data_IF_590954830013
#
_entry.id   IF_590954830013
#
_cell.length_a   1.000
_cell.length_b   1.000
_cell.length_c   1.000
_cell.angle_alpha   90.00
_cell.angle_beta   90.00
_cell.angle_gamma   90.00
#
_symmetry.space_group_name_H-M   'P 1'
#
loop_
_entity.id
_entity.type
_entity.pdbx_description
1 polymer ?
#
# COMPACT_ATOMS: atom_id res chain seq x y z
N UNK A 1 21.30 -6.39 7.56
CA UNK A 1 20.86 -6.97 6.57
C UNK A 1 21.77 -8.06 5.65
N UNK A 2 21.78 -9.19 5.94
CA UNK A 2 22.70 -10.36 5.22
C UNK A 2 22.90 -9.87 3.82
N UNK A 3 24.59 -10.11 3.74
CA UNK A 3 25.24 -9.54 2.19
C UNK A 3 24.86 -10.56 0.73
N UNK A 4 24.28 -12.05 1.67
CA UNK A 4 24.10 -12.54 0.31
C UNK A 4 22.77 -13.10 0.88
N UNK A 5 21.73 -14.24 -0.18
CA UNK A 5 20.77 -14.76 0.33
C UNK A 5 20.88 -15.66 1.25
N UNK A 6 20.75 -16.28 2.45
CA UNK A 6 20.68 -17.50 3.14
C UNK A 6 20.28 -18.78 2.89
N UNK A 7 19.83 -18.80 1.51
CA UNK A 7 19.13 -19.74 0.97
C UNK A 7 19.76 -20.23 -0.19
N UNK A 8 20.13 -19.60 -0.98
CA UNK A 8 20.97 -19.43 -2.13
C UNK A 8 22.47 -19.08 -2.82
N UNK A 9 22.75 -18.50 -1.81
CA UNK A 9 23.77 -17.42 -1.58
C UNK A 9 24.50 -16.17 -2.10
N UNK A 10 23.10 -15.97 -3.41
CA UNK A 10 22.98 -14.71 -4.51
C UNK A 10 23.02 -13.47 -4.02
N UNK A 11 24.12 -12.77 -4.03
CA UNK A 11 24.73 -11.59 -3.79
C UNK A 11 23.74 -10.49 -4.18
N UNK A 12 23.27 -10.67 -5.09
CA UNK A 12 22.29 -9.36 -5.50
C UNK A 12 21.19 -9.45 -5.05
N UNK A 13 21.06 -9.19 -3.80
CA UNK A 13 19.79 -8.63 -2.59
C UNK A 13 19.79 -6.94 -3.23
N UNK A 14 18.47 -6.63 -3.73
CA UNK A 14 18.37 -5.08 -3.71
C UNK A 14 17.27 -4.57 -3.33
N UNK A 15 17.26 -3.70 -2.53
CA UNK A 15 16.12 -3.36 -1.63
C UNK A 15 15.65 -2.03 -2.47
N UNK A 16 15.50 -1.67 -3.58
CA UNK A 16 14.77 -1.10 -4.52
C UNK A 16 13.86 -1.34 -4.88
N UNK A 17 12.21 -0.60 -5.55
CA UNK A 17 11.66 -0.75 -6.31
C UNK A 17 12.26 0.23 -7.51
N UNK A 18 11.77 0.03 -8.82
CA UNK A 18 12.32 0.70 -10.22
C UNK A 18 10.94 1.82 -9.78
N UNK A 19 11.65 2.97 -9.77
CA UNK A 19 10.69 3.89 -9.79
C UNK A 19 10.64 4.24 -10.89
N UNK A 20 9.11 5.12 -10.85
CA UNK A 20 8.72 5.66 -12.55
C UNK A 20 10.00 6.22 -13.21
N UNK A 21 10.38 7.16 -12.66
CA UNK A 21 11.50 7.74 -13.40
C UNK A 21 12.81 6.85 -13.90
N UNK A 22 13.08 5.98 -12.88
CA UNK A 22 14.01 5.01 -13.84
C UNK A 22 13.34 4.53 -14.76
N UNK A 23 12.33 3.56 -15.06
CA UNK A 23 11.77 3.07 -15.81
C UNK A 23 11.06 3.90 -17.14
N UNK A 24 10.59 5.54 -16.53
CA UNK A 24 11.13 6.19 -18.06
C UNK A 24 12.50 6.55 -18.75
N UNK A 25 13.36 6.50 -18.37
CA UNK A 25 14.63 6.43 -18.58
C UNK A 25 14.86 5.18 -19.20
N UNK A 26 14.80 4.05 -18.97
CA UNK A 26 14.79 2.48 -19.49
C UNK A 26 13.77 2.17 -21.11
N UNK A 27 12.78 3.12 -20.62
CA UNK A 27 12.07 3.08 -21.84
C UNK A 27 12.00 4.10 -23.31
N UNK A 28 13.16 5.09 -22.85
CA UNK A 28 13.35 5.75 -23.54
C UNK A 28 14.61 5.83 -24.53
N UNK A 29 15.53 5.00 -23.71
CA UNK A 29 16.54 4.27 -24.02
C UNK A 29 16.62 3.01 -25.06
N UNK A 30 15.47 2.32 -24.78
CA UNK A 30 14.92 1.55 -25.59
C UNK A 30 13.78 1.34 -26.87
N UNK A 31 13.31 2.53 -26.47
CA UNK A 31 11.96 3.25 -27.73
C UNK A 31 12.22 4.54 -27.88
N UNK A 32 13.51 4.88 -28.64
CA UNK A 32 13.90 6.11 -29.02
C UNK A 32 12.86 7.00 -29.80
N UNK A 33 12.42 6.38 -30.30
CA UNK A 33 11.67 6.84 -31.67
C UNK A 33 10.02 7.19 -31.30
N UNK A 34 10.04 6.48 -30.03
CA UNK A 34 8.28 6.71 -29.63
C UNK A 34 8.29 7.18 -28.69
N UNK A 35 6.95 8.04 -28.73
CA UNK A 35 6.84 9.23 -28.11
C UNK A 35 5.94 7.81 -26.64
N UNK A 36 6.76 8.36 -25.43
CA UNK A 36 6.28 8.48 -24.20
C UNK A 36 6.32 9.22 -23.10
N UNK A 37 5.47 9.34 -22.40
CA UNK A 37 4.63 10.02 -21.27
C UNK A 37 4.57 9.09 -20.00
N UNK A 38 4.92 10.13 -18.75
CA UNK A 38 4.92 9.54 -17.36
C UNK A 38 3.88 10.45 -16.63
N UNK A 39 2.69 9.72 -15.89
CA UNK A 39 1.31 10.12 -15.81
C UNK A 39 1.75 9.48 -14.08
N UNK A 40 2.34 10.42 -13.04
CA UNK A 40 2.33 10.18 -11.66
C UNK A 40 1.75 11.63 -10.98
N UNK A 41 1.83 11.45 -9.88
CA UNK A 41 1.69 12.80 -8.83
C UNK A 41 2.22 13.64 -9.15
N UNK A 42 3.94 13.74 -8.98
CA UNK A 42 5.10 14.48 -8.89
C UNK A 42 4.93 15.19 -10.61
N UNK A 43 4.61 14.18 -11.45
CA UNK A 43 4.28 14.71 -12.92
C UNK A 43 3.77 15.63 -12.97
N UNK A 44 2.74 15.44 -12.51
CA UNK A 44 0.80 15.89 -12.52
C UNK A 44 0.76 16.96 -12.11
N UNK A 45 1.10 18.21 -11.59
CA UNK A 45 0.86 18.93 -10.82
C UNK A 45 0.22 20.25 -11.03
N UNK A 46 -0.01 20.39 -12.62
CA UNK A 46 -0.59 21.25 -13.06
C UNK A 46 -2.13 21.03 -13.35
N UNK A 47 -3.08 21.68 -12.93
CA UNK A 47 -4.33 21.49 -13.27
C UNK A 47 -4.70 21.47 -14.59
N UNK A 48 -5.17 20.28 -14.76
CA UNK A 48 -5.46 20.01 -16.32
C UNK A 48 -4.23 19.35 -16.95
N UNK A 49 -3.50 18.86 -16.13
CA UNK A 49 -2.60 17.99 -16.93
C UNK A 49 -2.86 16.58 -17.57
N UNK A 50 -3.34 15.95 -16.35
CA UNK A 50 -4.02 14.63 -16.43
C UNK A 50 -5.16 14.68 -17.64
N UNK A 51 -5.84 15.44 -18.14
CA UNK A 51 -6.80 15.27 -19.16
C UNK A 51 -6.04 15.99 -20.52
N UNK A 52 -4.89 16.78 -20.95
CA UNK A 52 -4.04 16.55 -21.79
C UNK A 52 -3.40 15.56 -22.16
N UNK A 53 -2.67 14.81 -20.89
CA UNK A 53 -1.75 13.53 -21.57
C UNK A 53 -2.85 12.76 -21.37
N UNK A 54 -3.95 12.34 -21.58
CA UNK A 54 -4.62 11.17 -21.58
C UNK A 54 -5.41 11.35 -23.13
N UNK A 55 -5.47 12.70 -23.65
CA UNK A 55 -6.37 13.24 -25.15
C UNK A 55 -4.93 13.02 -26.24
N UNK A 56 -3.53 13.19 -25.37
CA UNK A 56 -2.18 13.04 -26.23
C UNK A 56 -2.45 11.48 -26.42
N UNK A 57 -2.87 10.55 -25.27
CA UNK A 57 -2.59 9.17 -25.80
C UNK A 57 -3.45 8.95 -26.71
N UNK A 58 -5.05 9.13 -26.27
CA UNK A 58 -6.22 8.97 -27.02
C UNK A 58 -5.87 8.78 -28.75
N UNK A 59 -5.06 10.38 -29.13
CA UNK A 59 -5.01 10.75 -30.53
C UNK A 59 -3.49 9.90 -31.00
N UNK A 60 -3.28 9.27 -30.43
CA UNK A 60 -1.63 8.40 -30.63
C UNK A 60 -0.28 9.43 -30.55
N UNK A 61 -0.51 10.41 -29.82
CA UNK A 61 0.58 11.47 -30.46
C UNK A 61 1.33 10.59 -28.80
N UNK A 62 0.84 10.37 -28.15
CA UNK A 62 1.62 9.25 -27.15
C UNK A 62 1.46 7.81 -27.89
N UNK A 63 2.63 7.34 -27.49
CA UNK A 63 2.39 5.55 -27.87
C UNK A 63 2.59 4.47 -26.40
N UNK A 64 3.22 5.08 -25.33
CA UNK A 64 3.30 4.40 -24.45
C UNK A 64 3.28 5.12 -23.53
N UNK A 65 2.44 5.10 -22.24
CA UNK A 65 2.29 5.37 -21.28
C UNK A 65 2.47 4.90 -19.66
N UNK A 66 3.72 5.70 -18.51
CA UNK A 66 4.23 4.84 -17.59
C UNK A 66 3.94 5.87 -16.52
N UNK A 67 3.03 5.21 -15.21
CA UNK A 67 2.87 5.70 -14.45
C UNK A 67 2.55 4.90 -13.04
N UNK A 68 1.85 5.49 -12.05
CA UNK A 68 1.63 4.37 -10.87
C UNK A 68 -0.09 4.20 -11.50
N UNK A 69 -0.94 3.88 -10.05
CA UNK A 69 -2.05 3.48 -9.84
C UNK A 69 -3.18 4.36 -10.58
N UNK A 70 -3.06 5.61 -10.41
CA UNK A 70 -3.72 6.50 -11.80
C UNK A 70 -3.48 6.37 -13.07
N UNK A 71 -3.26 5.55 -13.47
CA UNK A 71 -3.13 5.24 -15.18
C UNK A 71 -4.66 4.26 -15.00
N UNK A 72 -4.86 3.44 -14.14
CA UNK A 72 -5.56 2.57 -14.09
C UNK A 72 -7.06 2.98 -14.24
N UNK A 73 -6.94 4.25 -13.31
CA UNK A 73 -8.48 4.99 -13.35
C UNK A 73 -9.21 5.48 -14.55
N UNK A 74 -10.82 5.88 -14.69
CA UNK A 74 -10.86 6.34 -15.64
C UNK A 74 -10.53 6.23 -17.01
N UNK A 75 -9.89 5.22 -17.86
CA UNK A 75 -9.46 4.97 -18.48
C UNK A 75 -9.91 3.89 -19.73
N UNK A 76 -10.45 4.34 -20.80
CA UNK A 76 -10.93 3.37 -21.21
C UNK A 76 -10.24 3.55 -22.64
N UNK A 77 -9.25 2.37 -22.99
CA UNK A 77 -8.71 3.17 -24.59
C UNK A 77 -8.59 1.95 -25.55
N UNK A 78 -9.61 2.07 -26.16
CA UNK A 78 -10.12 0.75 -28.01
C UNK A 78 -8.68 0.43 -28.25
N UNK A 79 -8.16 1.21 -28.80
CA UNK A 79 -6.23 1.00 -29.20
C UNK A 79 -4.85 0.21 -28.18
N UNK A 80 -5.44 0.29 -27.03
CA UNK A 80 -4.18 -0.32 -25.84
C UNK A 80 -4.44 -1.51 -26.29
N UNK A 81 -3.38 -2.16 -26.63
CA UNK A 81 -3.35 -3.58 -26.64
C UNK A 81 -2.70 -4.45 -26.27
N UNK A 82 -1.48 -3.84 -25.18
CA UNK A 82 -0.62 -3.67 -24.37
C UNK A 82 -0.80 -3.45 -22.79
N UNK A 83 -1.20 -4.15 -22.18
CA UNK A 83 -0.66 -3.64 -20.54
C UNK A 83 0.34 -4.40 -20.02
N UNK A 84 1.81 -3.60 -19.45
CA UNK A 84 2.30 -4.26 -18.10
C UNK A 84 1.89 -3.71 -16.42
N UNK A 85 2.34 -4.67 -15.66
CA UNK A 85 2.25 -4.31 -14.47
C UNK A 85 3.58 -4.52 -13.97
N UNK A 86 4.41 -3.69 -13.83
CA UNK A 86 5.91 -3.70 -13.05
C UNK A 86 5.96 -3.89 -12.42
N UNK A 87 6.91 -5.19 -11.52
CA UNK A 87 7.24 -5.73 -10.34
C UNK A 87 6.46 -5.35 -9.26
N UNK A 88 5.11 -6.60 -9.47
CA UNK A 88 4.22 -6.27 -8.84
C UNK A 88 4.54 -6.80 -7.09
N UNK A 89 5.14 -7.19 -6.54
CA UNK A 89 6.29 -7.52 -5.31
C UNK A 89 5.92 -5.92 -4.68
N UNK A 90 6.28 -5.13 -5.41
CA UNK A 90 6.26 -3.58 -4.67
C UNK A 90 5.26 -3.49 -3.40
N UNK A 91 4.22 -3.97 -4.35
CA UNK A 91 2.36 -4.02 -4.10
C UNK A 91 2.46 -5.57 -3.13
N UNK A 92 2.92 -6.28 -3.30
CA UNK A 92 2.43 -6.96 -2.75
C UNK A 92 3.09 -7.72 -1.59
N UNK A 93 4.23 -7.30 -1.44
CA UNK A 93 5.17 -7.24 -0.10
C UNK A 93 5.33 -5.75 0.71
N UNK A 94 4.10 -5.13 0.53
CA UNK A 94 4.49 -3.98 1.32
C UNK A 94 4.12 -4.54 3.50
N UNK A 95 4.30 -4.28 4.13
CA UNK A 95 4.24 -4.29 5.79
C UNK A 95 2.47 -3.44 5.74
N UNK A 96 1.77 -4.11 5.02
CA UNK A 96 -0.11 -3.72 5.13
C UNK A 96 -0.70 -5.12 4.80
N UNK A 97 -1.62 -5.24 6.06
CA UNK A 97 -2.51 -6.13 5.56
C UNK A 97 -3.69 -6.69 4.18
N UNK A 98 -3.50 -5.07 3.92
CA UNK A 98 -4.17 -5.16 2.56
C UNK A 98 -3.00 -5.19 1.19
N UNK A 99 -2.04 -5.47 1.57
CA UNK A 99 -1.12 -5.94 0.14
C UNK A 99 -1.92 -6.61 -0.66
N UNK A 100 -1.71 -7.56 -0.21
CA UNK A 100 -2.25 -8.48 -1.56
C UNK A 100 -4.10 -8.33 -2.06
N UNK A 101 -4.95 -7.66 -1.41
CA UNK A 101 -5.56 -7.48 -1.77
C UNK A 101 -5.68 -5.89 -2.46
N UNK A 102 -4.85 -5.14 -2.47
CA UNK A 102 -4.63 -4.26 -3.25
C UNK A 102 -4.05 -4.07 -4.93
N UNK A 103 -3.05 -5.82 -4.71
CA UNK A 103 -2.15 -6.16 -5.91
C UNK A 103 -3.18 -6.81 -6.52
N UNK A 104 -4.11 -7.60 -6.04
CA UNK A 104 -5.29 -8.11 -6.76
C UNK A 104 -6.28 -7.10 -7.65
N UNK A 105 -6.60 -5.69 -6.78
CA UNK A 105 -7.34 -5.10 -7.57
C UNK A 105 -6.49 -3.83 -8.66
N UNK A 106 -5.22 -3.94 -8.28
CA UNK A 106 -4.23 -3.42 -9.65
C UNK A 106 -4.11 -4.09 -10.92
N UNK A 107 -3.66 -5.11 -10.27
CA UNK A 107 -3.58 -6.25 -11.58
C UNK A 107 -5.01 -6.20 -12.32
N UNK A 108 -5.80 -6.93 -11.51
CA UNK A 108 -7.01 -7.08 -12.41
C UNK A 108 -8.05 -5.93 -12.92
N UNK A 109 -7.83 -4.56 -11.92
CA UNK A 109 -8.70 -3.25 -12.87
C UNK A 109 -7.43 -3.34 -14.33
N UNK A 110 -6.15 -3.42 -14.24
CA UNK A 110 -4.93 -3.08 -15.43
C UNK A 110 -5.66 -4.01 -16.58
N UNK A 111 -5.95 -5.28 -15.92
CA UNK A 111 -6.25 -5.94 -16.88
C UNK A 111 -7.61 -6.10 -17.48
N UNK A 112 -8.44 -5.80 -17.05
CA UNK A 112 -9.68 -5.13 -17.38
C UNK A 112 -9.86 -3.73 -18.46
N UNK A 113 -8.56 -3.65 -18.82
CA UNK A 113 -8.91 -2.00 -19.60
C UNK A 113 -7.91 -2.55 -20.93
N UNK A 114 -7.65 -3.34 -20.79
CA UNK A 114 -7.19 -3.70 -22.78
C UNK A 114 -8.19 -5.27 -22.89
N UNK A 115 -8.28 -5.36 -23.80
CA UNK A 115 -8.70 -6.45 -24.84
C UNK A 115 -10.53 -5.79 -25.44
N UNK A 116 -11.07 -5.16 -24.94
CA UNK A 116 -12.33 -4.57 -24.84
C UNK A 116 -12.58 -4.37 -26.11
N UNK A 117 -11.75 -4.04 -27.08
CA UNK A 117 -11.80 -4.28 -28.70
C UNK A 117 -11.57 -4.85 -29.38
N UNK A 118 -12.03 -4.91 -30.92
CA UNK A 118 -11.57 -5.90 -32.12
C UNK A 118 -10.06 -6.42 -31.69
N UNK A 119 -9.60 -5.93 -31.27
CA UNK A 119 -7.88 -6.36 -31.89
C UNK A 119 -7.15 -6.94 -30.22
N UNK A 120 -8.29 -7.38 -29.14
CA UNK A 120 -7.90 -7.97 -27.93
C UNK A 120 -6.71 -7.41 -27.01
N UNK A 121 -6.26 -8.17 -26.28
CA UNK A 121 -5.31 -7.39 -25.16
C UNK A 121 -4.55 -8.21 -24.43
N UNK A 122 -3.46 -8.12 -24.43
CA UNK A 122 -2.19 -8.94 -23.52
C UNK A 122 -2.24 -8.03 -22.50
N UNK A 123 -2.15 -8.83 -21.10
CA UNK A 123 -1.49 -8.30 -19.62
C UNK A 123 -0.58 -9.18 -19.51
N UNK A 124 0.72 -8.63 -19.45
CA UNK A 124 1.95 -9.30 -18.70
C UNK A 124 2.54 -8.59 -17.25
N UNK A 125 2.24 -9.34 -16.13
CA UNK A 125 3.14 -9.41 -15.05
C UNK A 125 3.80 -9.33 -14.71
N UNK A 126 5.08 -8.80 -14.13
CA UNK A 126 6.41 -8.80 -13.74
C UNK A 126 6.49 -9.08 -11.84
N UNK A 127 6.20 -10.50 -11.75
CA UNK A 127 6.56 -10.87 -10.31
C UNK A 127 7.61 -11.86 -9.89
N UNK A 128 8.41 -11.87 -9.13
CA UNK A 128 9.31 -12.61 -8.47
C UNK A 128 7.98 -13.74 -7.41
N UNK A 129 6.79 -13.86 -7.26
CA UNK A 129 5.90 -14.45 -6.75
C UNK A 129 4.65 -14.71 -7.19
N UNK A 130 4.62 -15.40 -8.94
CA UNK A 130 3.53 -15.87 -9.77
C UNK A 130 2.43 -16.80 -8.86
N UNK A 131 3.17 -17.37 -8.52
CA UNK A 131 2.14 -18.29 -7.41
C UNK A 131 1.24 -18.22 -6.41
N UNK A 132 1.45 -16.88 -5.97
CA UNK A 132 0.83 -16.19 -4.76
C UNK A 132 -0.78 -16.22 -5.36
N UNK A 133 -1.77 -16.53 -4.32
CA UNK A 133 -2.84 -16.51 -4.44
C UNK A 133 -3.51 -14.98 -5.45
N UNK A 134 -3.49 -14.17 -4.40
CA UNK A 134 -3.20 -12.67 -5.46
C UNK A 134 -3.10 -12.80 -6.42
N UNK A 135 -2.27 -12.84 -7.51
CA UNK A 135 -1.97 -12.63 -8.79
C UNK A 135 -2.51 -13.90 -9.89
N UNK A 136 -2.63 -15.23 -8.81
CA UNK A 136 -3.29 -16.31 -9.80
C UNK A 136 -4.87 -15.89 -9.80
N UNK A 137 -5.46 -15.19 -8.53
CA UNK A 137 -6.92 -15.22 -8.47
C UNK A 137 -6.81 -13.65 -9.81
N UNK A 138 -6.16 -12.63 -9.54
CA UNK A 138 -6.24 -11.50 -10.43
C UNK A 138 -6.09 -11.80 -11.81
N UNK A 139 -5.37 -12.81 -12.49
CA UNK A 139 -4.86 -13.29 -13.82
C UNK A 139 -6.50 -13.77 -14.33
N UNK A 140 -7.25 -14.49 -13.78
CA UNK A 140 -8.19 -15.30 -13.66
C UNK A 140 -10.12 -14.47 -13.73
N UNK A 141 -9.30 -12.73 -13.06
CA UNK A 141 -10.37 -12.16 -12.72
C UNK A 141 -11.65 -12.53 -11.75
N UNK A 142 -10.81 -13.52 -10.64
CA UNK A 142 -11.08 -14.62 -9.68
C UNK A 142 -11.66 -13.51 -8.58
N UNK A 143 -12.35 -12.95 -8.36
CA UNK A 143 -12.32 -12.35 -6.97
C UNK A 143 -12.90 -13.21 -5.86
N UNK A 144 -13.55 -14.80 -6.29
CA UNK A 144 -13.70 -15.50 -4.77
C UNK A 144 -13.10 -16.38 -4.33
N UNK A 145 -12.23 -16.94 -5.83
CA UNK A 145 -11.33 -17.56 -5.17
C UNK A 145 -9.94 -16.39 -4.31
N UNK A 146 -10.13 -15.29 -4.54
CA UNK A 146 -8.89 -14.52 -3.65
C UNK A 146 -9.79 -14.46 -2.59
N UNK A 147 -10.93 -13.94 -2.23
CA UNK A 147 -11.78 -14.27 -0.72
C UNK A 147 -11.41 -14.77 -0.30
N UNK A 148 -11.84 -16.26 -0.62
CA UNK A 148 -11.65 -17.28 -0.36
C UNK A 148 -9.93 -17.95 0.57
N UNK A 149 -8.79 -17.20 -0.45
CA UNK A 149 -8.10 -17.02 -0.06
C UNK A 149 -7.08 -16.72 1.53
N UNK A 150 -7.81 -15.22 1.41
CA UNK A 150 -7.29 -14.79 2.29
C UNK A 150 -8.26 -13.97 3.60
N UNK A 151 -9.52 -14.50 3.12
CA UNK A 151 -10.21 -13.89 4.70
C UNK A 151 -10.50 -14.61 5.88
N UNK A 152 -9.38 -16.29 5.54
CA UNK A 152 -9.71 -17.45 7.20
C UNK A 152 -8.34 -16.22 8.01
N UNK A 153 -7.25 -16.07 6.86
CA UNK A 153 -6.45 -15.57 7.54
C UNK A 153 -6.68 -13.75 8.35
N UNK A 154 -7.16 -13.25 7.61
CA UNK A 154 -8.11 -12.32 8.44
C UNK A 154 -8.81 -11.99 9.75
N UNK A 155 -9.61 -13.41 9.33
CA UNK A 155 -10.30 -13.20 10.50
C UNK A 155 -9.35 -13.82 11.88
N UNK A 156 -9.04 -15.23 11.35
CA UNK A 156 -7.89 -15.59 12.44
C UNK A 156 -6.98 -14.32 13.59
N UNK A 157 -6.49 -13.38 12.22
CA UNK A 157 -5.59 -11.74 13.09
C UNK A 157 -6.22 -10.96 13.54
N UNK A 158 -7.47 -11.56 13.67
CA UNK A 158 -8.65 -9.90 13.73
C UNK A 158 -8.52 -8.54 12.98
N UNK A 159 -8.27 -8.88 11.77
CA UNK A 159 -8.35 -7.76 10.71
C UNK A 159 -9.70 -7.55 10.63
N UNK A 160 -9.99 -6.42 9.82
CA UNK A 160 -11.17 -5.87 8.73
C UNK A 160 -11.08 -7.07 7.72
N UNK A 161 -12.39 -7.37 7.42
CA UNK A 161 -13.91 -7.02 8.27
C UNK A 161 -14.31 -7.63 9.71
N UNK A 162 -13.79 -8.68 9.82
CA UNK A 162 -13.83 -9.58 10.90
C UNK A 162 -13.64 -8.60 12.30
N UNK A 163 -13.15 -8.03 12.75
CA UNK A 163 -12.60 -7.06 13.45
C UNK A 163 -12.63 -5.57 13.59
N UNK A 164 -12.71 -4.54 14.44
CA UNK A 164 -12.43 -2.90 14.18
C UNK A 164 -10.62 -3.16 14.22
N UNK A 165 -10.36 -2.24 13.43
CA UNK A 165 -8.97 -1.58 13.85
C UNK A 165 -8.40 -0.26 14.70
N UNK A 166 -7.48 -0.05 15.25
CA UNK A 166 -7.52 1.58 15.29
C UNK A 166 -5.71 1.84 15.32
N UNK A 167 -5.45 2.31 14.52
CA UNK A 167 -3.70 2.81 14.28
C UNK A 167 -3.13 3.83 14.84
N UNK A 168 -2.55 4.23 16.13
CA UNK A 168 -2.14 5.45 16.25
C UNK A 168 -0.60 5.30 15.77
N UNK A 169 -0.39 6.91 15.09
CA UNK A 169 0.86 7.03 14.38
C UNK A 169 1.57 8.27 15.39
N UNK A 170 2.70 8.02 16.31
CA UNK A 170 3.02 8.84 17.03
C UNK A 170 4.42 9.23 16.61
N UNK A 171 4.48 10.92 16.13
CA UNK A 171 5.67 11.43 15.85
C UNK A 171 6.63 12.74 15.91
N UNK A 172 7.59 12.48 16.71
CA UNK A 172 8.41 13.61 17.25
C UNK A 172 9.94 13.56 16.54
N UNK A 173 10.24 15.05 16.64
CA UNK A 173 11.64 15.34 16.44
C UNK A 173 13.22 14.71 16.98
N UNK A 174 12.74 13.69 18.30
CA UNK A 174 13.76 13.31 18.63
C UNK A 174 13.14 11.36 19.32
N UNK A 175 13.85 10.77 18.84
CA UNK A 175 14.05 9.61 18.75
C UNK A 175 13.52 9.10 20.19
N UNK A 176 13.98 9.01 21.10
CA UNK A 176 13.88 8.96 22.49
C UNK A 176 12.55 9.23 22.70
N UNK A 177 12.16 10.48 22.94
CA UNK A 177 11.42 10.58 23.88
C UNK A 177 9.63 10.16 22.69
N UNK A 178 10.00 10.33 21.98
CA UNK A 178 9.02 9.90 20.37
C UNK A 178 8.38 8.59 20.54
N UNK A 179 9.66 7.46 21.29
CA UNK A 179 9.53 5.94 21.33
C UNK A 179 8.95 6.45 23.09
N UNK A 180 9.47 6.66 24.17
CA UNK A 180 9.00 6.44 25.14
C UNK A 180 7.50 7.45 25.46
N UNK A 181 7.09 7.90 24.65
CA UNK A 181 5.51 8.61 24.66
C UNK A 181 4.84 7.22 24.14
N UNK A 182 5.41 6.78 22.54
CA UNK A 182 4.43 5.69 22.37
C UNK A 182 4.42 4.52 22.91
N UNK A 183 5.56 4.37 23.60
CA UNK A 183 5.59 3.17 25.52
C UNK A 183 4.07 3.79 25.71
N UNK A 184 4.04 4.39 26.30
CA UNK A 184 3.02 5.53 27.61
C UNK A 184 1.85 4.96 26.55
N UNK A 185 1.32 5.30 25.49
CA UNK A 185 0.38 5.42 24.59
C UNK A 185 -0.06 3.99 24.39
N UNK A 186 1.20 3.16 24.20
CA UNK A 186 0.46 1.67 24.22
C UNK A 186 0.36 0.90 25.52
N UNK A 187 0.91 1.35 26.94
CA UNK A 187 0.80 0.72 27.88
C UNK A 187 -0.76 1.39 28.30
N UNK A 188 -1.33 2.54 28.17
CA UNK A 188 -2.49 3.12 28.78
C UNK A 188 -3.69 2.43 27.77
N UNK A 189 -3.51 2.45 26.16
CA UNK A 189 -4.18 1.67 25.68
C UNK A 189 -4.53 -0.27 26.03
N UNK A 190 -3.48 -0.61 26.64
CA UNK A 190 -3.98 -2.08 26.91
C UNK A 190 -4.86 -2.51 28.48
N UNK A 191 -4.39 -1.03 29.11
CA UNK A 191 -4.81 -1.18 30.54
C UNK A 191 -7.02 -1.05 30.31
N UNK A 192 -6.64 -0.29 29.49
CA UNK A 192 -8.15 0.46 28.99
C UNK A 192 -8.79 -0.71 28.27
N UNK A 193 -8.30 -1.49 27.16
CA UNK A 193 -8.77 -2.89 26.83
C UNK A 193 -9.42 -3.66 27.91
N UNK A 194 -8.21 -3.65 29.02
CA UNK A 194 -8.72 -4.39 30.30
C UNK A 194 -9.86 -4.38 31.21
N UNK A 195 -9.54 -2.59 31.41
CA UNK A 195 -10.90 -1.84 31.87
C UNK A 195 -12.09 -2.06 31.63
N UNK A 196 -12.34 -1.93 29.93
CA UNK A 196 -13.71 -2.10 29.38
C UNK A 196 -13.69 -3.39 29.32
N UNK A 197 -13.16 -4.22 29.70
CA UNK A 197 -13.36 -5.97 29.44
C UNK A 197 -13.59 -6.44 27.47
N UNK A 198 -12.37 -5.48 27.20
CA UNK A 198 -13.04 -5.46 25.66
C UNK A 198 -12.20 -6.77 25.13
N UNK A 199 -12.62 -7.51 24.36
CA UNK A 199 -11.54 -8.95 23.66
C UNK A 199 -11.04 -8.10 22.45
N UNK A 200 -9.19 -8.08 22.51
CA UNK A 200 -8.44 -7.53 21.97
C UNK A 200 -6.90 -7.32 22.01
N UNK A 201 -6.22 -6.87 20.95
CA UNK A 201 -5.06 -6.83 20.84
C UNK A 201 -4.10 -5.84 20.76
N UNK A 202 -3.12 -5.11 21.69
CA UNK A 202 -2.13 -4.43 21.43
C UNK A 202 -0.80 -4.59 20.88
N UNK A 203 -0.16 -4.18 19.07
CA UNK A 203 0.42 -4.69 18.50
C UNK A 203 1.23 -3.18 18.98
N UNK A 204 2.31 -3.21 19.46
CA UNK A 204 3.58 -2.72 19.38
C UNK A 204 3.51 -1.53 20.61
N UNK A 205 4.03 -0.70 20.80
CA UNK A 205 5.15 0.12 20.01
C UNK A 205 5.79 -0.07 18.82
N UNK A 206 5.92 -0.19 17.83
CA UNK A 206 6.96 -0.28 16.86
C UNK A 206 7.48 0.92 15.73
N UNK A 207 8.16 0.59 15.13
CA UNK A 207 8.88 1.86 14.49
C UNK A 207 7.83 1.42 13.06
N UNK A 208 7.15 2.82 12.72
CA UNK A 208 6.10 2.70 11.24
C UNK A 208 6.94 2.28 10.37
N UNK A 209 6.42 1.89 9.31
CA UNK A 209 7.45 2.06 7.92
C UNK A 209 8.14 2.22 7.61
N UNK A 210 7.99 3.72 7.32
CA UNK A 210 8.77 4.74 7.03
C UNK A 210 9.11 5.42 8.19
N UNK A 211 10.03 5.15 8.73
CA UNK A 211 11.00 5.29 10.66
C UNK A 211 10.79 6.73 10.46
N UNK A 212 11.30 7.15 10.18
CA UNK A 212 11.64 8.54 9.53
C UNK A 212 11.39 9.71 8.35
N UNK A 213 10.04 10.46 8.39
CA UNK A 213 9.46 11.62 7.42
C UNK A 213 9.39 13.16 7.84
N UNK A 214 9.51 14.07 6.81
CA UNK A 214 10.44 15.18 7.28
C UNK A 214 10.83 15.68 8.67
N UNK A 215 12.08 14.96 8.46
CA UNK A 215 12.90 14.92 10.11
C UNK A 215 12.37 14.47 11.27
N UNK A 216 11.36 14.18 11.40
CA UNK A 216 10.26 13.10 12.40
C UNK A 216 10.51 11.86 12.58
N UNK A 217 11.13 11.52 13.74
CA UNK A 217 10.88 9.31 13.79
C UNK A 217 9.49 9.29 14.19
N UNK A 218 8.91 8.08 13.45
CA UNK A 218 7.46 7.85 13.39
C UNK A 218 7.66 6.24 14.81
N UNK A 219 6.89 6.33 15.20
CA UNK A 219 6.30 5.12 16.02
C UNK A 219 4.63 4.77 15.91
N UNK A 220 4.21 3.69 15.60
CA UNK A 220 2.76 2.53 15.36
C UNK A 220 2.85 2.16 16.60
N UNK A 221 1.02 2.19 16.71
CA UNK A 221 0.95 0.93 17.34
C UNK A 221 -0.47 0.93 17.01
N UNK A 222 -1.04 -0.68 17.01
CA UNK A 222 -1.87 -1.13 16.69
C UNK A 222 -2.96 -1.59 17.79
N UNK A 223 -4.41 -1.39 17.46
CA UNK A 223 -5.18 -2.16 18.56
C UNK A 223 -6.83 -2.42 18.03
N UNK A 224 -6.74 -3.93 18.03
CA UNK A 224 -7.70 -5.01 17.17
C UNK A 224 -8.92 -5.28 18.36
N UNK A 225 -10.17 -5.61 17.62
CA UNK A 225 -11.39 -6.57 18.29
C UNK A 225 -12.03 -6.80 17.92
N UNK A 226 -12.97 -7.89 18.10
CA UNK A 226 -13.96 -8.00 17.26
C UNK A 226 -14.99 -7.09 17.30
N UNK A 227 -14.98 -6.25 19.02
CA UNK A 227 -16.67 -5.43 19.26
C UNK A 227 -15.74 -3.66 18.82
N UNK A 228 -16.02 -3.35 17.71
CA UNK A 228 -15.47 -1.86 17.53
C UNK A 228 -15.98 -1.03 18.72
N UNK A 229 -17.40 -1.13 19.44
CA UNK A 229 -17.70 -0.15 20.17
C UNK A 229 -17.13 -0.31 21.66
N UNK A 230 -16.67 -1.35 21.81
CA UNK A 230 -15.33 -1.45 23.09
C UNK A 230 -14.24 -1.40 22.77
N UNK A 231 -13.66 -1.28 21.78
CA UNK A 231 -12.70 -0.63 21.04
C UNK A 231 -12.28 0.82 20.82
N UNK A 232 -13.38 1.01 20.36
CA UNK A 232 -13.58 3.10 20.43
C UNK A 232 -13.73 3.69 21.81
N UNK A 233 -14.33 2.70 22.72
CA UNK A 233 -14.42 3.23 24.41
C UNK A 233 -12.70 3.18 25.18
N UNK A 234 -12.32 1.97 24.82
CA UNK A 234 -11.26 1.84 25.69
C UNK A 234 -10.33 2.77 24.71
N UNK A 235 -10.25 3.18 23.74
CA UNK A 235 -9.17 4.27 22.67
C UNK A 235 -9.37 5.42 23.15
N UNK A 236 -10.95 5.57 23.58
CA UNK A 236 -11.05 7.42 24.07
C UNK A 236 -10.47 7.39 25.63
N UNK A 237 -10.69 6.11 26.78
CA UNK A 237 -10.05 5.98 27.72
C UNK A 237 -8.66 6.12 27.92
N UNK A 238 -7.94 5.11 27.10
CA UNK A 238 -6.73 5.70 26.52
C UNK A 238 -5.76 7.16 26.56
N UNK A 239 -7.27 7.62 25.50
CA UNK A 239 -6.42 9.17 25.29
C UNK A 239 -7.08 10.05 26.20
N UNK A 240 -7.71 9.91 27.16
CA UNK A 240 -8.29 10.97 28.98
C UNK A 240 -6.71 11.30 29.18
N UNK A 241 -7.16 12.31 29.28
CA UNK A 241 -5.96 13.39 29.72
C UNK A 241 -4.45 12.87 29.53
N UNK A 242 -4.60 12.51 28.07
CA UNK A 242 -3.40 11.91 27.99
C UNK A 242 -2.19 13.18 26.39
N UNK A 243 -1.38 13.71 27.55
CA UNK A 243 -0.66 14.81 27.27
C UNK A 243 0.35 14.41 26.62
N UNK A 244 0.74 14.70 25.08
CA UNK A 244 1.98 14.52 24.41
C UNK A 244 3.09 15.95 25.12
N UNK A 245 4.33 15.21 25.18
CA UNK A 245 5.32 16.17 25.76
C UNK A 245 5.73 17.09 23.94
N UNK A 246 6.22 17.85 24.38
CA UNK A 246 6.75 19.32 23.61
C UNK A 246 7.34 18.52 22.43
N UNK A 247 6.65 18.85 20.95
CA UNK A 247 6.86 18.55 19.42
C UNK A 247 6.67 17.33 19.24
N UNK A 248 5.99 16.05 20.82
CA UNK A 248 5.65 15.05 20.04
C UNK A 248 3.72 15.39 19.25
N UNK A 249 3.42 14.53 18.30
CA UNK A 249 2.62 14.71 18.09
C UNK A 249 1.84 13.53 17.77
N UNK A 250 0.47 13.10 17.73
CA UNK A 250 0.26 11.91 17.79
C UNK A 250 -1.52 11.55 17.14
N UNK A 251 -1.75 10.73 15.86
CA UNK A 251 -2.86 10.84 15.31
C UNK A 251 -3.83 8.91 15.31
N UNK A 252 -4.76 9.44 16.01
CA UNK A 252 -5.53 8.04 15.81
C UNK A 252 -6.28 7.88 14.08
N UNK A 253 -6.20 6.94 13.89
CA UNK A 253 -6.74 5.91 12.53
C UNK A 253 -7.67 5.45 12.26
N UNK A 254 -9.03 5.27 12.74
CA UNK A 254 -10.04 4.52 13.13
C UNK A 254 -10.14 3.74 11.56
N UNK A 255 -10.26 2.01 11.78
CA UNK A 255 -10.26 1.82 10.51
C UNK A 255 -9.67 1.97 9.37
N UNK A 256 -8.40 1.83 9.83
CA UNK A 256 -7.32 2.49 8.37
C UNK A 256 -7.78 1.48 7.20
N UNK A 257 -7.31 2.36 6.13
CA UNK A 257 -7.84 2.02 4.36
C UNK A 257 -6.11 1.84 3.85
N UNK A 258 -5.21 2.15 4.32
CA UNK A 258 -3.81 1.77 4.32
C UNK A 258 -2.97 2.19 5.54
N UNK A 259 -2.11 1.16 5.63
CA UNK A 259 -0.55 1.41 6.77
C UNK A 259 0.34 2.03 6.87
N UNK A 260 0.74 3.13 5.61
CA UNK A 260 2.04 3.48 5.47
C UNK A 260 1.42 4.78 5.79
#
# INVERSE_FOLDING_TARGET
APKECPKCHFAGIRYSGLGTQRLEAEVRARFPDVACLRMDTDAMQSRGSHEKALDAFRRGDVRILLGTQMIAKGLDFPNVTLVGVINADTALHLPDFRAAERTFHLVTQVAGRTGRGDKGGRVLVQTFSPDHPAIRAALRHDYAAFAASELPMRESLLYPPFAGMIRYVVRGPRQETTEAFAAEMAQRLRQSLESERAEGRVLGPAVAPLARLRGMYRFQIHIHGPNRHRLRRAAREAATELQPPDDVQWIADVDPLAML
#
